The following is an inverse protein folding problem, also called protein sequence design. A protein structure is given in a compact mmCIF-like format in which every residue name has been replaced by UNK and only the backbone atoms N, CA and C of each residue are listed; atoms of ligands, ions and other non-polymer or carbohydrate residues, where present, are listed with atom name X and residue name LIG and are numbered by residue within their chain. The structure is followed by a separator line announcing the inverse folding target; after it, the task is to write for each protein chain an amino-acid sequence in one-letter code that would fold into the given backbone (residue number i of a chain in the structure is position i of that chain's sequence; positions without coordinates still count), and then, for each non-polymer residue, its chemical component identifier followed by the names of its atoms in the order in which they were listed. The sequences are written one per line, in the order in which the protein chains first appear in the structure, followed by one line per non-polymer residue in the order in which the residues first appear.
data_IF_499947141253
#
_entry.id   IF_499947141253
#
_cell.length_a   1.000
_cell.length_b   1.000
_cell.length_c   1.000
_cell.angle_alpha   90.00
_cell.angle_beta   90.00
_cell.angle_gamma   90.00
#
_symmetry.space_group_name_H-M   'P 1'
#
loop_
_entity.id
_entity.type
_entity.pdbx_description
1 polymer ?
#
# COMPACT_ATOMS: atom_id res chain seq x y z
N UNK A 1 10.68 -32.93 -14.97
CA UNK A 1 9.64 -32.68 -13.73
C UNK A 1 9.91 -30.75 -13.79
N UNK A 2 9.25 -30.13 -14.70
CA UNK A 2 9.75 -28.45 -15.17
C UNK A 2 8.70 -27.84 -14.29
N UNK A 3 7.98 -27.80 -13.27
CA UNK A 3 6.94 -27.07 -12.97
C UNK A 3 7.23 -26.30 -11.76
N UNK A 4 8.31 -26.22 -10.83
CA UNK A 4 8.43 -25.53 -10.01
C UNK A 4 8.79 -23.97 -10.42
N UNK A 5 9.38 -23.20 -11.57
CA UNK A 5 9.27 -22.50 -11.47
C UNK A 5 8.04 -21.37 -11.76
N UNK A 6 7.04 -22.00 -12.44
CA UNK A 6 5.33 -22.26 -12.61
C UNK A 6 4.62 -21.67 -10.60
N UNK A 7 4.96 -22.49 -9.87
CA UNK A 7 4.66 -22.02 -8.70
C UNK A 7 5.27 -20.85 -8.21
N UNK A 8 6.33 -20.35 -8.60
CA UNK A 8 7.17 -19.45 -8.18
C UNK A 8 6.91 -18.12 -8.74
N UNK A 9 6.25 -17.93 -9.87
CA UNK A 9 5.78 -17.18 -10.77
C UNK A 9 4.22 -16.87 -10.36
N UNK A 10 3.27 -17.59 -10.12
CA UNK A 10 2.36 -17.61 -9.05
C UNK A 10 2.25 -16.58 -8.08
N UNK A 11 3.07 -17.34 -6.95
CA UNK A 11 3.07 -16.95 -5.86
C UNK A 11 3.77 -15.56 -5.57
N UNK A 12 5.04 -14.89 -6.52
CA UNK A 12 5.37 -13.72 -6.89
C UNK A 12 4.11 -12.77 -7.19
N UNK A 13 3.06 -13.16 -8.16
CA UNK A 13 1.90 -12.28 -8.97
C UNK A 13 1.00 -12.09 -7.96
N UNK A 14 0.61 -13.21 -7.06
CA UNK A 14 -0.34 -13.30 -5.71
C UNK A 14 0.57 -12.19 -4.65
N UNK A 15 1.57 -12.23 -4.90
CA UNK A 15 2.19 -10.95 -3.75
C UNK A 15 2.17 -9.51 -4.16
N UNK A 16 2.05 -9.86 -5.40
CA UNK A 16 2.26 -8.56 -5.91
C UNK A 16 0.55 -7.70 -5.85
N UNK A 17 0.03 -8.85 -6.30
CA UNK A 17 -1.41 -8.65 -6.43
C UNK A 17 -2.03 -8.48 -5.07
N UNK A 18 -2.28 -9.08 -3.90
CA UNK A 18 -2.32 -9.13 -2.77
C UNK A 18 -1.68 -7.78 -1.79
N UNK A 19 -0.50 -7.32 -1.95
CA UNK A 19 0.31 -5.83 -1.78
C UNK A 19 -0.83 -4.43 -2.27
N UNK A 20 -0.89 -4.87 -3.87
CA UNK A 20 -2.07 -3.65 -5.07
C UNK A 20 -3.55 -3.52 -4.31
N UNK A 21 -3.89 -4.99 -3.58
CA UNK A 21 -5.15 -5.16 -3.58
C UNK A 21 -4.93 -5.00 -1.68
N UNK A 22 -4.48 -5.02 -1.24
CA UNK A 22 -3.57 -4.54 0.38
C UNK A 22 -5.03 -3.33 1.14
N UNK A 23 -5.90 -3.11 0.53
CA UNK A 23 -7.02 -2.23 1.27
C UNK A 23 -7.92 -3.51 1.81
N UNK A 24 -7.30 -5.05 2.12
CA UNK A 24 -8.47 -5.82 2.63
C UNK A 24 -8.57 -5.91 4.12
N UNK A 25 -7.05 -5.34 4.65
CA UNK A 25 -6.67 -5.50 5.87
C UNK A 25 -6.49 -4.96 6.96
N UNK A 26 -8.26 -3.53 6.75
CA UNK A 26 -8.21 -2.75 7.83
C UNK A 26 -9.59 -3.27 8.36
N UNK A 27 -10.03 -3.99 9.30
CA UNK A 27 -10.57 -4.44 10.10
C UNK A 27 -10.06 -4.56 11.62
N UNK A 28 -10.33 -3.24 12.15
CA UNK A 28 -9.26 -2.82 13.69
C UNK A 28 -9.49 -1.48 13.94
N UNK A 29 -10.57 -0.95 14.56
CA UNK A 29 -10.77 0.34 15.24
C UNK A 29 -10.09 0.16 16.24
N UNK A 30 -9.19 1.74 15.58
CA UNK A 30 -8.42 2.23 17.07
C UNK A 30 -8.87 3.86 17.06
N UNK A 31 -9.79 4.45 18.02
CA UNK A 31 -10.17 5.55 17.33
C UNK A 31 -8.87 6.87 17.78
N UNK A 32 -7.61 6.32 18.00
CA UNK A 32 -6.69 7.30 18.32
C UNK A 32 -5.25 7.61 17.47
N UNK A 33 -5.74 7.38 15.95
CA UNK A 33 -4.55 7.77 15.10
C UNK A 33 -5.31 8.40 13.13
N UNK A 34 -6.02 9.15 13.90
CA UNK A 34 -6.13 9.90 12.66
C UNK A 34 -4.91 10.58 12.06
N UNK A 35 -3.63 10.68 12.01
CA UNK A 35 -2.50 10.75 11.47
C UNK A 35 -1.77 9.59 10.55
N UNK A 36 -1.85 8.50 11.52
CA UNK A 36 -1.56 7.19 10.98
C UNK A 36 -2.41 6.97 9.52
N UNK A 37 -3.79 7.55 9.75
CA UNK A 37 -4.95 7.25 8.43
C UNK A 37 -4.87 7.99 7.82
N UNK A 38 -4.39 9.25 7.63
CA UNK A 38 -4.32 10.37 6.33
C UNK A 38 -2.16 9.41 5.94
N UNK A 39 -1.80 9.15 6.56
CA UNK A 39 -0.49 8.49 5.78
C UNK A 39 -1.21 6.90 5.38
N UNK A 40 -1.61 6.30 5.87
CA UNK A 40 -2.03 5.08 5.31
C UNK A 40 -2.83 5.35 3.87
N UNK A 41 -4.22 6.03 4.05
CA UNK A 41 -4.69 6.62 2.53
C UNK A 41 -3.85 6.84 1.95
N UNK A 42 -2.85 7.66 1.70
CA UNK A 42 -2.16 8.36 1.12
C UNK A 42 -0.97 6.95 0.54
N UNK A 43 -0.52 6.39 0.93
CA UNK A 43 0.17 4.95 0.80
C UNK A 43 -0.95 3.98 -0.24
N UNK A 44 -1.90 3.91 0.17
CA UNK A 44 -3.24 2.59 -0.63
C UNK A 44 -3.39 3.59 -2.15
N UNK A 45 -3.41 4.89 -2.17
CA UNK A 45 -3.11 5.47 -2.96
C UNK A 45 -2.08 4.96 -4.26
N UNK A 46 -0.70 5.43 -4.13
CA UNK A 46 0.25 5.34 -4.29
C UNK A 46 0.42 3.70 -4.95
N UNK A 47 -0.30 2.85 -4.62
CA UNK A 47 0.07 1.49 -4.25
C UNK A 47 -1.03 0.81 -5.11
N UNK A 48 -2.17 1.53 -5.41
CA UNK A 48 -3.24 1.55 -6.84
C UNK A 48 -2.95 2.40 -7.51
N UNK A 49 -1.95 3.27 -7.97
CA UNK A 49 -1.32 3.66 -9.34
C UNK A 49 -1.96 4.66 -9.59
N UNK A 50 -2.91 5.21 -8.35
CA UNK A 50 -3.94 6.62 -8.62
C UNK A 50 -2.99 8.19 -8.24
N UNK A 51 -2.06 7.63 -8.07
CA UNK A 51 -1.26 9.02 -7.69
C UNK A 51 0.65 8.59 -8.11
N UNK A 52 0.91 9.35 -8.56
CA UNK A 52 2.35 9.49 -8.78
C UNK A 52 3.19 9.46 -8.24
N UNK A 53 4.06 9.51 -7.53
CA UNK A 53 5.91 8.76 -7.11
C UNK A 53 6.03 10.46 -6.78
N UNK A 54 5.91 11.65 -7.12
CA UNK A 54 5.78 12.73 -7.23
C UNK A 54 4.84 13.45 -6.40
N UNK A 55 3.62 12.98 -6.74
CA UNK A 55 2.64 13.56 -5.46
C UNK A 55 2.91 13.09 -4.54
N UNK A 56 3.28 11.87 -4.28
CA UNK A 56 3.22 11.20 -2.88
C UNK A 56 3.88 11.52 -1.66
N UNK A 57 5.05 11.95 -2.75
CA UNK A 57 6.16 12.92 -1.46
C UNK A 57 5.87 14.06 -1.49
N UNK A 58 5.51 14.83 -1.81
CA UNK A 58 5.04 16.25 -1.63
C UNK A 58 4.08 15.97 -0.45
N UNK A 59 3.26 15.17 -1.00
CA UNK A 59 2.02 14.88 0.34
C UNK A 59 2.57 14.53 1.79
N UNK A 60 3.39 13.39 1.55
CA UNK A 60 4.22 13.07 2.98
C UNK A 60 5.07 13.52 3.57
N UNK A 61 5.88 14.31 2.62
CA UNK A 61 5.95 15.79 3.53
C UNK A 61 5.53 17.07 4.00
N UNK A 62 4.01 17.45 3.39
CA UNK A 62 3.41 18.37 4.27
C UNK A 62 3.03 16.94 5.25
N UNK A 63 2.35 15.98 5.51
CA UNK A 63 2.24 15.30 6.47
C UNK A 63 2.77 15.26 7.72
N UNK A 64 4.14 15.21 7.40
CA UNK A 64 5.34 14.94 8.53
C UNK A 64 5.87 15.92 9.50
N UNK A 65 5.18 17.61 8.53
CA UNK A 65 6.00 19.00 8.77
C UNK A 65 4.32 19.37 9.29
N UNK A 66 3.88 18.83 9.50
CA UNK A 66 2.17 19.20 10.79
C UNK A 66 2.61 18.45 11.72
N UNK A 67 3.80 18.49 12.72
CA UNK A 67 4.45 17.87 13.63
C UNK A 67 4.45 19.04 15.05
#
# INVERSE_FOLDING_TARGET
MMYGWIIGVILIFVLIVALGRGGIFHKGASPSTSKSSAMETLKNRYAKGEIDKAEFEERKAELKKTK
#
